data_IF_974751281648
#
_entry.id   IF_974751281648
#
_cell.length_a   1.000
_cell.length_b   1.000
_cell.length_c   1.000
_cell.angle_alpha   90.00
_cell.angle_beta   90.00
_cell.angle_gamma   90.00
#
_symmetry.space_group_name_H-M   'P 1'
#
loop_
_entity.id
_entity.type
_entity.pdbx_description
1 polymer ?
#
# COMPACT_ATOMS: atom_id res chain seq x y z
N UNK A 1 6.61 -22.76 -13.68
CA UNK A 1 6.32 -22.19 -12.41
C UNK A 1 5.98 -21.13 -11.57
N UNK A 2 5.35 -20.06 -11.44
CA UNK A 2 5.37 -19.09 -10.92
C UNK A 2 5.41 -18.82 -9.30
N UNK A 3 6.66 -18.52 -8.99
CA UNK A 3 6.79 -18.52 -7.66
C UNK A 3 6.20 -17.50 -6.86
N UNK A 4 5.65 -18.31 -6.05
CA UNK A 4 4.74 -17.49 -4.91
C UNK A 4 6.11 -17.23 -3.75
N UNK A 5 6.38 -15.91 -3.09
CA UNK A 5 7.42 -15.67 -2.40
C UNK A 5 7.18 -16.28 -0.79
N UNK A 6 7.69 -16.59 0.23
CA UNK A 6 7.56 -16.96 0.89
C UNK A 6 8.39 -16.47 2.35
N UNK A 7 8.09 -15.83 3.46
CA UNK A 7 8.80 -15.21 4.24
C UNK A 7 8.34 -16.22 5.85
N UNK A 8 9.26 -16.73 6.31
CA UNK A 8 8.62 -17.38 7.71
C UNK A 8 9.58 -16.51 8.48
N UNK A 9 8.66 -16.07 10.32
CA UNK A 9 9.36 -15.44 11.19
C UNK A 9 8.67 -15.76 12.35
N UNK A 10 9.29 -16.21 13.41
CA UNK A 10 8.46 -16.33 15.04
C UNK A 10 7.62 -17.97 14.96
N UNK A 11 7.91 -18.27 13.70
CA UNK A 11 6.61 -19.45 13.28
C UNK A 11 5.18 -19.39 12.67
N UNK A 12 5.53 -18.23 12.04
CA UNK A 12 3.99 -17.42 11.48
C UNK A 12 4.84 -17.25 9.66
N UNK A 13 4.14 -18.42 8.61
CA UNK A 13 4.73 -18.72 7.66
C UNK A 13 3.56 -17.59 6.46
N UNK A 14 4.45 -16.79 5.94
CA UNK A 14 3.62 -15.27 5.23
C UNK A 14 3.81 -15.64 3.46
N UNK A 15 3.01 -15.49 2.53
CA UNK A 15 2.65 -15.43 1.27
C UNK A 15 2.62 -14.37 0.94
N UNK A 16 3.75 -13.90 -0.08
CA UNK A 16 3.43 -13.14 -0.80
C UNK A 16 3.25 -13.31 -2.32
N UNK A 17 2.11 -12.43 -2.82
CA UNK A 17 1.39 -12.99 -4.38
C UNK A 17 1.42 -11.67 -5.28
N UNK A 18 1.64 -11.66 -5.67
CA UNK A 18 1.49 -9.66 -6.86
C UNK A 18 0.85 -10.06 -7.92
N UNK A 19 0.35 -9.05 -8.68
CA UNK A 19 -0.17 -8.97 -10.21
C UNK A 19 -0.14 -7.62 -9.97
N UNK A 20 -0.33 -7.12 -11.98
CA UNK A 20 0.19 -5.96 -12.33
C UNK A 20 -1.40 -5.46 -13.23
N UNK A 21 -1.82 -4.59 -13.58
CA UNK A 21 -2.79 -4.69 -14.52
C UNK A 21 -2.30 -4.55 -16.19
N UNK A 22 -1.06 -3.79 -16.05
CA UNK A 22 -0.28 -3.81 -17.21
C UNK A 22 1.59 -3.40 -17.15
N UNK A 23 1.91 -3.44 -18.25
CA UNK A 23 3.26 -3.20 -18.26
C UNK A 23 3.50 -1.30 -19.27
N UNK A 24 2.62 -0.59 -19.14
CA UNK A 24 2.93 0.55 -19.39
C UNK A 24 2.89 0.57 -21.00
N UNK A 25 2.49 -0.47 -21.77
CA UNK A 25 2.54 -0.45 -23.21
C UNK A 25 3.25 -1.76 -23.45
N UNK A 26 4.82 -1.94 -22.91
CA UNK A 26 5.63 -2.68 -22.95
C UNK A 26 5.51 -4.11 -22.95
N UNK A 27 5.23 -4.77 -23.54
CA UNK A 27 5.07 -6.21 -23.18
C UNK A 27 6.35 -7.02 -22.57
N UNK A 28 5.98 -7.50 -21.13
CA UNK A 28 6.77 -8.64 -20.22
C UNK A 28 7.35 -9.74 -21.26
N UNK A 29 8.89 -10.07 -20.86
CA UNK A 29 8.79 -11.68 -21.56
C UNK A 29 7.88 -12.55 -20.85
N UNK A 30 7.85 -13.84 -21.54
CA UNK A 30 7.21 -14.52 -20.84
C UNK A 30 7.59 -15.13 -19.35
N UNK A 31 6.35 -15.30 -18.45
CA UNK A 31 6.81 -15.67 -17.33
C UNK A 31 7.63 -14.25 -16.33
N UNK A 32 7.98 -13.66 -16.55
CA UNK A 32 8.28 -12.37 -16.02
C UNK A 32 7.49 -11.38 -15.19
N UNK A 33 6.09 -12.06 -15.45
CA UNK A 33 5.02 -10.84 -14.93
C UNK A 33 3.98 -11.34 -14.57
N UNK A 34 3.02 -11.09 -13.58
CA UNK A 34 1.99 -12.07 -13.38
C UNK A 34 0.96 -10.96 -13.52
N UNK A 35 -0.04 -10.66 -14.65
CA UNK A 35 -0.83 -9.90 -15.37
C UNK A 35 -2.05 -10.40 -13.95
N UNK A 36 -2.95 -9.19 -14.07
CA UNK A 36 -4.46 -9.58 -12.93
C UNK A 36 -5.40 -10.42 -14.06
N UNK A 37 -4.94 -11.90 -13.39
CA UNK A 37 -6.52 -12.59 -13.92
C UNK A 37 -6.83 -12.79 -12.61
N UNK A 38 -8.37 -13.03 -12.29
CA UNK A 38 -9.12 -13.08 -11.45
C UNK A 38 -9.15 -14.83 -10.69
N UNK A 39 -9.44 -15.92 -11.88
CA UNK A 39 -8.89 -17.28 -11.79
C UNK A 39 -7.28 -17.52 -11.29
N UNK A 40 -6.82 -17.28 -11.96
CA UNK A 40 -5.25 -17.08 -11.69
C UNK A 40 -5.00 -16.81 -10.29
N UNK A 41 -5.09 -15.57 -9.57
CA UNK A 41 -5.19 -15.22 -8.33
C UNK A 41 -5.91 -15.82 -7.14
N UNK A 42 -7.21 -16.38 -7.63
CA UNK A 42 -7.99 -17.63 -6.63
C UNK A 42 -7.09 -18.86 -6.66
N UNK A 43 -6.58 -19.38 -7.50
CA UNK A 43 -5.98 -20.50 -7.74
C UNK A 43 -4.29 -20.35 -7.08
N UNK A 44 -4.18 -18.86 -6.83
CA UNK A 44 -2.50 -18.69 -6.36
C UNK A 44 -2.80 -18.83 -5.00
N UNK A 45 -3.98 -17.97 -4.63
CA UNK A 45 -3.98 -17.93 -2.83
C UNK A 45 -4.46 -19.54 -2.54
N UNK A 46 -5.24 -20.48 -3.00
CA UNK A 46 -5.56 -21.75 -2.43
C UNK A 46 -4.43 -22.41 -2.52
N UNK A 47 -3.56 -22.32 -3.71
CA UNK A 47 -1.97 -23.34 -3.47
C UNK A 47 -1.30 -22.47 -2.14
N UNK A 48 -1.21 -21.03 -2.06
CA UNK A 48 -1.08 -20.60 -1.10
C UNK A 48 -1.31 -20.53 0.57
N UNK A 49 -2.80 -21.00 0.85
CA UNK A 49 -3.37 -21.56 1.93
C UNK A 49 -2.71 -22.68 2.13
N UNK A 50 -2.38 -23.47 1.61
CA UNK A 50 -1.89 -25.21 1.69
C UNK A 50 -0.48 -25.16 2.04
N UNK A 51 0.56 -24.12 1.75
CA UNK A 51 1.73 -24.26 2.47
C UNK A 51 2.17 -22.91 3.15
N UNK A 52 1.40 -22.04 4.30
CA UNK A 52 1.50 -20.93 4.71
C UNK A 52 0.40 -20.40 5.77
N UNK A 53 0.80 -19.60 6.48
CA UNK A 53 -0.75 -19.10 7.20
C UNK A 53 -1.40 -18.17 6.76
N UNK A 54 -0.15 -17.19 6.52
CA UNK A 54 -1.12 -15.65 6.04
C UNK A 54 -1.06 -15.34 4.67
N UNK A 55 -1.47 -14.57 3.96
CA UNK A 55 -1.49 -14.95 2.72
C UNK A 55 -1.65 -12.83 1.98
N UNK A 56 -0.93 -12.51 1.65
CA UNK A 56 -0.92 -10.82 1.17
C UNK A 56 -0.96 -11.12 -0.30
N UNK A 57 -1.87 -10.65 -0.68
CA UNK A 57 -2.09 -10.37 -2.28
C UNK A 57 -1.73 -8.88 -2.70
N UNK A 58 -0.73 -8.35 -3.27
CA UNK A 58 0.00 -7.01 -3.94
C UNK A 58 -0.77 -6.73 -5.16
N UNK A 59 -1.79 -5.72 -5.63
CA UNK A 59 -1.96 -5.44 -6.87
C UNK A 59 -1.41 -4.10 -7.44
N UNK A 60 -0.91 -3.81 -8.21
CA UNK A 60 -0.46 -3.00 -8.88
C UNK A 60 -1.82 -2.26 -10.06
N UNK A 61 -2.63 -1.53 -9.96
CA UNK A 61 -3.26 -0.72 -10.56
C UNK A 61 -4.10 0.24 -9.93
N UNK A 62 -5.38 1.02 -10.71
CA UNK A 62 -5.88 2.01 -10.44
C UNK A 62 -5.41 2.90 -11.62
N UNK A 63 -6.49 4.41 -11.32
CA UNK A 63 -6.07 5.65 -12.26
C UNK A 63 -4.81 6.63 -11.47
N UNK A 64 -3.98 6.92 -12.60
CA UNK A 64 -2.67 7.52 -12.01
C UNK A 64 -3.18 9.12 -11.36
N UNK A 65 -1.74 9.38 -10.48
CA UNK A 65 -2.74 10.79 -9.87
C UNK A 65 -4.41 11.05 -9.39
N UNK A 66 -5.04 10.13 -9.39
CA UNK A 66 -6.33 9.99 -8.58
C UNK A 66 -6.48 9.73 -7.29
N UNK A 67 -6.73 10.28 -6.02
CA UNK A 67 -6.75 9.49 -4.96
C UNK A 67 -8.17 8.85 -4.32
N UNK A 68 -9.29 9.66 -5.36
CA UNK A 68 -10.22 8.83 -5.38
C UNK A 68 -10.08 7.17 -5.43
N UNK A 69 -10.85 6.03 -4.62
CA UNK A 69 -10.60 4.36 -4.98
C UNK A 69 -11.83 4.54 -6.47
N UNK A 70 -11.52 4.00 -7.23
CA UNK A 70 -12.69 3.50 -8.31
C UNK A 70 -13.60 2.41 -8.23
N UNK A 71 -14.60 1.98 -8.92
CA UNK A 71 -15.37 1.55 -8.25
C UNK A 71 -14.65 -0.40 -8.95
N UNK A 72 -14.05 -0.23 -9.92
CA UNK A 72 -13.39 -1.43 -10.16
C UNK A 72 -12.34 -2.19 -8.86
N UNK A 73 -11.61 -0.69 -8.47
CA UNK A 73 -10.70 -1.38 -7.53
C UNK A 73 -10.97 -1.50 -5.95
N UNK A 74 -12.34 -1.04 -5.74
CA UNK A 74 -12.94 -1.96 -4.79
C UNK A 74 -13.69 -2.93 -5.19
N UNK A 75 -14.27 -3.15 -6.18
CA UNK A 75 -14.44 -4.87 -6.64
C UNK A 75 -13.46 -5.80 -6.48
N UNK A 76 -12.38 -5.40 -7.27
CA UNK A 76 -11.54 -6.32 -7.15
C UNK A 76 -10.79 -6.50 -6.15
N UNK A 77 -10.38 -5.70 -5.50
CA UNK A 77 -10.19 -6.02 -3.32
C UNK A 77 -10.49 -6.48 -2.93
N UNK A 78 -11.58 -6.42 -2.68
CA UNK A 78 -12.99 -6.67 -2.05
C UNK A 78 -12.77 -8.36 -2.60
N UNK A 79 -12.97 -8.77 -3.76
CA UNK A 79 -13.13 -10.22 -4.41
C UNK A 79 -12.00 -10.56 -4.13
N UNK A 80 -10.73 -9.99 -4.03
CA UNK A 80 -9.64 -10.95 -3.67
C UNK A 80 -9.04 -10.86 -2.20
N UNK A 81 -10.34 -10.25 -1.42
CA UNK A 81 -10.50 -10.80 0.03
C UNK A 81 -10.86 -11.69 0.15
N UNK A 82 -12.28 -12.06 -0.19
CA UNK A 82 -13.04 -13.16 -0.11
C UNK A 82 -12.34 -14.29 -0.88
N UNK A 83 -11.75 -14.11 -1.74
CA UNK A 83 -11.16 -15.39 -2.17
C UNK A 83 -10.51 -16.32 -1.51
N UNK A 84 -9.66 -15.57 0.10
CA UNK A 84 -8.87 -16.15 1.09
C UNK A 84 -7.72 -15.27 1.72
N UNK A 85 -7.68 -13.90 0.79
CA UNK A 85 -6.26 -13.42 1.11
C UNK A 85 -6.51 -12.51 2.25
N UNK A 86 -6.01 -12.42 3.46
CA UNK A 86 -5.72 -11.82 4.91
C UNK A 86 -5.11 -10.24 5.00
N UNK A 87 -4.67 -9.70 3.68
CA UNK A 87 -4.45 -8.82 3.62
C UNK A 87 -4.35 -8.05 1.89
N UNK A 88 -4.84 -7.18 1.50
CA UNK A 88 -4.84 -6.91 0.06
C UNK A 88 -3.84 -5.35 0.05
N UNK A 89 -2.72 -5.58 -0.90
CA UNK A 89 -1.91 -4.21 -0.63
C UNK A 89 -2.18 -4.19 -2.28
N UNK A 90 -2.26 -2.42 -2.31
CA UNK A 90 -2.57 -1.51 -3.80
C UNK A 90 -1.13 -0.29 -4.03
N UNK A 91 -0.52 -0.52 -4.88
CA UNK A 91 0.18 0.25 -6.08
C UNK A 91 -0.08 0.29 -7.05
N UNK A 92 0.69 1.57 -7.56
CA UNK A 92 0.32 2.08 -9.33
C UNK A 92 -0.03 3.36 -9.62
N UNK A 93 -1.07 3.98 -8.82
CA UNK A 93 -1.68 5.34 -8.71
C UNK A 93 -0.58 6.60 -8.99
N UNK A 94 0.28 6.12 -7.68
CA UNK A 94 1.48 7.06 -7.74
C UNK A 94 0.98 7.67 -6.50
N UNK A 95 -0.18 7.91 -6.06
CA UNK A 95 -0.73 8.54 -4.90
C UNK A 95 -0.91 7.72 -3.49
N UNK A 96 -1.09 8.04 -2.42
CA UNK A 96 -1.72 7.20 -1.07
C UNK A 96 -3.20 7.75 -1.56
N UNK A 97 -3.96 6.09 -1.31
CA UNK A 97 -5.10 6.15 -1.65
C UNK A 97 -5.96 5.57 -0.39
N UNK A 98 -6.80 5.93 0.73
CA UNK A 98 -7.15 5.84 1.31
C UNK A 98 -6.96 3.56 1.95
N UNK A 99 -7.16 3.46 2.75
CA UNK A 99 -7.31 1.98 3.35
C UNK A 99 -8.66 1.87 4.16
N UNK A 100 -9.10 0.16 3.55
CA UNK A 100 -10.41 0.02 4.79
C UNK A 100 -10.38 -1.36 5.51
N UNK A 101 -11.02 -1.67 6.46
CA UNK A 101 -11.29 -2.83 7.02
C UNK A 101 -12.94 -3.51 6.69
N UNK A 102 -12.22 -4.60 5.93
CA UNK A 102 -12.99 -5.41 4.90
C UNK A 102 -13.82 -6.49 5.63
N UNK A 103 -14.55 -6.56 5.98
CA UNK A 103 -15.47 -8.02 6.51
C UNK A 103 -15.60 -9.13 5.42
N UNK A 104 -15.04 -9.92 5.32
CA UNK A 104 -15.11 -10.41 4.26
C UNK A 104 -16.50 -11.93 4.62
N UNK A 105 -16.75 -12.70 3.29
CA UNK A 105 -17.81 -13.63 3.10
C UNK A 105 -17.54 -14.64 4.20
N UNK A 106 -16.02 -15.00 4.46
CA UNK A 106 -16.23 -15.63 5.93
C UNK A 106 -15.58 -15.49 7.26
N UNK A 107 -15.65 -14.35 6.90
CA UNK A 107 -15.88 -13.58 8.52
C UNK A 107 -14.88 -13.19 9.35
N UNK A 108 -13.66 -12.80 7.66
CA UNK A 108 -12.32 -12.07 8.76
C UNK A 108 -12.15 -10.82 8.16
N UNK A 109 -11.68 -10.23 9.06
CA UNK A 109 -11.17 -8.63 8.96
C UNK A 109 -10.09 -8.43 8.23
N UNK A 110 -10.15 -8.22 7.18
CA UNK A 110 -9.17 -7.97 5.70
C UNK A 110 -8.96 -6.68 5.54
N UNK A 111 -7.62 -6.59 6.08
CA UNK A 111 -6.96 -4.74 5.76
C UNK A 111 -6.58 -4.56 4.20
N UNK A 112 -7.93 -3.32 3.84
CA UNK A 112 -7.15 -3.41 2.44
C UNK A 112 -6.37 -1.91 1.98
N UNK A 113 -5.59 -1.78 1.35
CA UNK A 113 -4.74 -0.66 1.24
C UNK A 113 -4.80 -0.17 -0.22
N UNK A 114 -5.60 0.95 -0.49
CA UNK A 114 -6.02 0.87 -2.17
C UNK A 114 -4.57 1.70 -2.77
N UNK A 115 -4.19 2.10 -2.30
CA UNK A 115 -2.33 2.80 -2.51
C UNK A 115 -1.69 3.07 -1.68
N UNK A 116 -0.49 2.44 -1.59
CA UNK A 116 0.49 3.43 -0.42
C UNK A 116 1.23 4.49 -1.53
N UNK A 117 0.89 4.54 -2.54
CA UNK A 117 1.39 6.25 -3.11
C UNK A 117 2.75 5.95 -3.33
N UNK A 118 3.83 6.89 -3.59
CA UNK A 118 5.32 6.92 -4.19
C UNK A 118 5.89 6.79 -2.72
N UNK A 119 7.09 5.63 -2.26
CA UNK A 119 7.95 5.37 -0.91
C UNK A 119 9.11 6.59 -1.47
N UNK A 120 9.52 6.53 -2.58
CA UNK A 120 10.76 7.86 -2.91
C UNK A 120 10.66 8.14 -4.15
N UNK A 121 10.40 9.00 -4.77
CA UNK A 121 10.07 9.70 -5.93
C UNK A 121 10.55 10.92 -6.56
N UNK A 122 11.07 10.88 -7.68
CA UNK A 122 11.52 12.73 -8.37
C UNK A 122 10.22 12.79 -9.30
N UNK A 123 8.95 12.31 -9.30
CA UNK A 123 7.89 13.06 -9.66
C UNK A 123 6.93 14.08 -8.42
N UNK A 124 7.74 15.36 -8.77
CA UNK A 124 7.04 16.20 -7.86
C UNK A 124 5.73 16.83 -8.44
N UNK A 125 4.44 17.22 -7.45
CA UNK A 125 3.83 18.40 -7.85
C UNK A 125 4.32 19.82 -8.50
N UNK A 126 3.46 19.99 -9.56
CA UNK A 126 3.67 21.23 -10.53
C UNK A 126 2.29 22.04 -9.83
N UNK A 127 2.33 22.64 -8.66
CA UNK A 127 1.43 23.36 -7.71
C UNK A 127 0.67 24.30 -8.88
N UNK A 128 1.45 25.29 -10.05
CA UNK A 128 0.87 25.90 -11.29
C UNK A 128 -0.21 24.98 -11.90
N UNK A 129 -0.10 23.36 -12.16
CA UNK A 129 -0.81 22.63 -12.93
C UNK A 129 -1.93 21.78 -12.57
N UNK A 130 -1.52 21.88 -11.23
CA UNK A 130 -2.66 21.07 -9.96
C UNK A 130 -2.35 19.15 -10.54
N UNK A 131 -1.46 18.87 -12.08
CA UNK A 131 -1.20 18.30 -12.01
C UNK A 131 -0.17 17.37 -10.78
N UNK A 132 0.04 15.79 -10.96
CA UNK A 132 1.13 15.43 -9.61
C UNK A 132 0.72 15.97 -8.07
N UNK A 133 -0.70 16.58 -7.57
CA UNK A 133 -0.54 16.59 -6.04
C UNK A 133 -0.02 15.33 -5.33
N UNK A 134 0.20 15.04 -4.34
CA UNK A 134 0.58 13.56 -3.76
C UNK A 134 1.49 12.64 -3.89
N UNK A 135 2.54 13.05 -5.29
CA UNK A 135 3.43 11.99 -5.66
C UNK A 135 4.64 11.96 -4.77
N UNK A 136 4.45 12.91 -4.06
CA UNK A 136 6.06 13.44 -3.45
C UNK A 136 5.48 13.01 -2.31
N UNK A 137 4.43 11.87 -1.50
CA UNK A 137 3.69 11.68 -0.50
C UNK A 137 3.24 9.81 -0.96
N UNK A 138 4.14 9.49 0.18
CA UNK A 138 3.61 8.04 0.56
C UNK A 138 3.28 7.72 1.72
N UNK A 139 2.80 6.41 2.07
CA UNK A 139 2.27 5.71 3.16
C UNK A 139 3.31 4.84 3.63
N UNK A 140 3.78 4.79 4.55
CA UNK A 140 4.55 3.16 5.21
C UNK A 140 3.01 2.97 6.09
N UNK A 141 3.23 1.16 5.87
CA UNK A 141 2.03 0.04 6.73
C UNK A 141 2.61 -0.64 7.41
N UNK A 142 2.50 -0.48 9.03
CA UNK A 142 2.93 -1.43 10.10
C UNK A 142 1.98 -2.06 9.99
N UNK A 143 1.92 -3.31 10.37
CA UNK A 143 1.09 -3.82 11.19
C UNK A 143 1.73 -5.38 11.84
N UNK A 144 0.90 -6.11 12.41
CA UNK A 144 1.31 -7.19 13.28
C UNK A 144 0.30 -8.32 13.20
N UNK A 145 0.63 -9.41 12.81
CA UNK A 145 0.33 -10.83 12.99
C UNK A 145 0.23 -11.56 13.74
N UNK A 146 -0.40 -11.95 14.32
CA UNK A 146 -0.79 -12.92 15.64
C UNK A 146 -1.17 -14.41 14.89
N UNK A 147 -0.80 -15.80 15.16
CA UNK A 147 -1.03 -16.50 15.76
C UNK A 147 -1.94 -17.72 16.51
N UNK A 148 -2.80 -17.33 16.79
CA UNK A 148 -3.65 -18.15 18.42
C UNK A 148 -4.49 -19.49 18.01
N UNK A 149 -5.40 -19.63 18.80
CA UNK A 149 -6.13 -20.52 18.90
C UNK A 149 -7.14 -20.28 18.08
N UNK A 150 -7.51 -19.09 17.55
CA UNK A 150 -8.85 -19.15 16.50
C UNK A 150 -7.99 -19.14 15.00
N UNK A 151 -6.49 -19.00 14.81
CA UNK A 151 -6.00 -19.01 13.81
C UNK A 151 -5.28 -17.69 13.56
N UNK A 152 -4.74 -17.03 12.34
CA UNK A 152 -3.97 -16.47 12.33
C UNK A 152 -4.41 -14.98 11.54
N UNK A 153 -4.42 -14.16 11.95
CA UNK A 153 -4.72 -13.01 11.98
C UNK A 153 -4.18 -11.92 12.17
N UNK A 154 -4.36 -9.89 11.36
CA UNK A 154 -4.18 -8.74 11.53
C UNK A 154 -4.59 -8.67 13.22
N UNK A 155 -3.60 -8.49 14.10
CA UNK A 155 -3.94 -8.17 15.60
C UNK A 155 -3.69 -6.24 15.72
N UNK A 156 -2.76 -5.56 14.56
CA UNK A 156 -2.51 -4.40 14.95
C UNK A 156 -2.44 -4.10 13.84
N UNK A 157 -2.62 -2.42 13.61
CA UNK A 157 -2.30 -2.00 11.84
C UNK A 157 -2.31 -0.25 12.07
N UNK A 158 -1.44 0.24 11.29
CA UNK A 158 -1.31 1.55 11.71
C UNK A 158 -0.81 2.05 10.09
N UNK A 159 -0.96 3.40 9.63
CA UNK A 159 0.03 3.93 8.39
C UNK A 159 0.83 5.14 9.10
N UNK A 160 1.61 5.45 8.56
CA UNK A 160 2.58 6.33 8.68
C UNK A 160 2.95 7.67 7.08
N UNK A 161 2.15 8.47 7.11
CA UNK A 161 2.66 9.21 5.72
C UNK A 161 3.79 9.40 5.51
N UNK A 162 4.53 9.80 5.17
CA UNK A 162 5.85 9.82 4.85
C UNK A 162 6.03 10.87 3.37
N UNK A 163 6.90 11.93 3.54
CA UNK A 163 7.02 13.42 2.86
C UNK A 163 8.63 12.49 2.45
N UNK A 164 8.56 12.65 1.02
CA UNK A 164 9.98 12.88 0.09
C UNK A 164 10.55 14.53 -0.02
N UNK A 165 11.21 14.32 1.14
CA UNK A 165 11.90 15.76 1.72
C UNK A 165 13.20 16.48 0.52
N UNK A 166 13.09 16.99 -0.62
CA UNK A 166 14.18 17.73 -1.35
C UNK A 166 14.01 18.91 -1.00
N UNK A 167 15.85 19.20 -0.92
CA UNK A 167 16.57 20.29 -0.60
C UNK A 167 17.65 20.51 -0.78
N UNK A 168 18.85 21.39 -1.10
CA UNK A 168 20.13 21.61 -2.09
C UNK A 168 21.05 21.58 -0.19
N UNK A 169 21.74 20.77 -0.62
CA UNK A 169 23.70 21.20 0.80
C UNK A 169 24.55 20.96 -0.43
N UNK A 170 24.96 22.53 -0.10
CA UNK A 170 26.06 22.99 -1.39
C UNK A 170 25.67 22.80 -2.78
N UNK A 171 26.21 21.91 -3.81
CA UNK A 171 26.15 21.65 -4.93
C UNK A 171 25.08 20.61 -4.61
N UNK A 172 24.58 19.90 -3.96
CA UNK A 172 24.03 18.46 -4.20
C UNK A 172 22.42 18.40 -4.03
N UNK A 173 21.80 17.79 -4.76
CA UNK A 173 19.94 18.13 -4.23
C UNK A 173 20.11 16.59 -3.51
N UNK A 174 19.54 16.74 -2.09
CA UNK A 174 19.23 15.90 -1.76
C UNK A 174 17.81 15.23 -1.61
N UNK A 175 17.40 14.06 -1.31
CA UNK A 175 16.18 13.39 -0.88
C UNK A 175 16.24 12.30 0.10
N UNK A 176 15.55 12.86 1.10
CA UNK A 176 15.13 12.41 2.26
C UNK A 176 13.63 12.05 2.64
N UNK A 177 13.67 10.81 2.89
CA UNK A 177 12.37 10.62 3.16
C UNK A 177 12.38 11.04 4.57
N UNK A 178 10.76 11.45 5.15
CA UNK A 178 10.56 11.86 6.76
C UNK A 178 9.01 11.85 6.62
N UNK A 179 8.44 11.50 8.10
CA UNK A 179 7.57 11.29 8.67
C UNK A 179 6.68 12.40 8.27
N UNK A 180 5.71 12.69 7.90
CA UNK A 180 4.44 13.81 7.96
C UNK A 180 4.84 14.48 9.00
N UNK A 181 4.25 13.92 10.36
CA UNK A 181 3.79 14.70 11.46
C UNK A 181 5.57 15.06 12.18
N UNK A 182 6.52 14.69 11.86
CA UNK A 182 7.85 15.09 12.26
C UNK A 182 7.99 16.36 11.11
N UNK A 183 7.66 17.12 10.38
CA UNK A 183 7.77 17.99 9.08
C UNK A 183 8.63 19.32 9.80
N UNK A 184 7.93 19.17 10.86
CA UNK A 184 8.35 20.63 11.55
C UNK A 184 9.79 20.66 11.74
N UNK A 185 10.28 19.72 12.25
CA UNK A 185 11.44 19.13 13.47
C UNK A 185 13.11 19.25 12.05
N UNK A 186 12.61 19.02 10.62
CA UNK A 186 13.56 19.21 9.84
C UNK A 186 13.88 20.71 9.64
N UNK A 187 14.79 20.81 9.28
CA UNK A 187 15.46 22.70 9.65
C UNK A 187 15.89 22.35 8.00
N UNK A 188 16.10 21.90 7.24
CA UNK A 188 16.50 22.08 5.62
C UNK A 188 15.02 21.98 5.05
N UNK A 189 13.73 21.79 5.56
CA UNK A 189 12.15 21.86 5.11
C UNK A 189 12.16 23.32 4.90
N UNK A 190 11.34 24.17 3.75
CA UNK A 190 10.86 25.44 3.98
C UNK A 190 9.87 25.67 4.93
N UNK A 191 9.26 26.49 4.73
CA UNK A 191 8.27 26.78 5.67
C UNK A 191 6.69 26.25 4.43
N UNK A 192 6.92 26.86 3.58
CA UNK A 192 6.31 26.06 2.36
C UNK A 192 6.23 24.74 2.44
N UNK A 193 7.32 23.69 2.32
CA UNK A 193 6.89 22.47 2.51
C UNK A 193 6.39 22.35 4.02
N UNK A 194 6.61 22.82 4.91
CA UNK A 194 5.76 22.49 6.14
C UNK A 194 4.32 22.64 6.44
N UNK A 195 4.25 24.05 5.72
CA UNK A 195 2.48 23.94 5.69
C UNK A 195 1.99 23.36 5.05
N UNK A 196 2.65 22.63 3.34
CA UNK A 196 2.12 21.92 2.53
C UNK A 196 2.06 20.32 3.22
N UNK A 197 3.05 20.12 3.66
CA UNK A 197 3.15 18.50 4.63
C UNK A 197 1.85 18.71 5.25
N UNK A 198 2.15 19.47 6.75
CA UNK A 198 1.04 19.30 7.57
C UNK A 198 -0.50 19.19 7.19
N UNK A 199 -0.46 19.95 5.65
CA UNK A 199 -2.59 20.15 5.50
C UNK A 199 -2.22 18.44 4.62
N UNK A 200 -1.57 18.19 4.30
CA UNK A 200 -1.29 16.74 3.62
C UNK A 200 -1.36 15.32 4.63
N UNK A 201 -0.80 15.56 5.59
CA UNK A 201 -0.68 14.83 7.02
C UNK A 201 -2.53 14.65 7.66
N UNK A 202 -2.70 15.81 7.75
CA UNK A 202 -4.06 15.95 7.96
C UNK A 202 -5.02 15.36 7.39
N UNK A 203 -5.24 15.59 6.11
CA UNK A 203 -6.45 14.66 4.93
C UNK A 203 -5.93 12.99 5.12
N UNK A 204 -4.87 12.54 5.15
CA UNK A 204 -4.33 11.35 4.83
C UNK A 204 -4.64 10.74 6.47
N UNK A 205 -4.33 10.82 7.38
CA UNK A 205 -4.75 10.50 8.72
C UNK A 205 -6.36 10.43 8.91
N UNK A 206 -6.98 11.05 8.52
CA UNK A 206 -8.56 11.09 8.57
C UNK A 206 -9.12 9.99 7.42
N UNK A 207 -8.41 9.11 6.60
CA UNK A 207 -8.96 8.33 5.00
C UNK A 207 -7.97 7.16 6.11
N UNK A 208 -7.64 6.77 6.85
CA UNK A 208 -7.32 5.43 7.20
C UNK A 208 -8.00 5.06 9.08
N UNK A 209 -9.17 4.72 9.32
CA UNK A 209 -9.57 4.31 10.14
C UNK A 209 -9.15 3.18 10.56
N UNK A 210 -8.18 2.48 11.47
CA UNK A 210 -7.64 1.68 11.95
C UNK A 210 -8.32 1.35 13.05
N UNK A 211 -9.14 1.83 14.08
CA UNK A 211 -9.72 1.50 15.03
C UNK A 211 -10.47 -0.13 15.37
N UNK A 212 -10.46 -0.48 13.97
CA UNK A 212 -10.90 -1.86 14.31
C UNK A 212 -9.75 -3.06 14.36
N UNK A 213 -8.67 -2.82 14.85
CA UNK A 213 -7.62 -3.58 15.02
C UNK A 213 -6.35 -2.72 16.33
N UNK A 214 -7.02 -1.69 16.40
CA UNK A 214 -6.42 -0.91 17.85
C UNK A 214 -7.27 -1.82 19.46
N UNK A 215 -6.88 -2.81 19.67
CA UNK A 215 -7.28 -3.85 21.02
C UNK A 215 -6.60 -2.94 22.07
N UNK A 216 -7.11 -2.22 22.78
CA UNK A 216 -6.48 -1.27 24.05
C UNK A 216 -5.60 -2.59 24.68
#
# INVERSE_FOLDING_TARGET
DDKIAYIEKNGIKMALIAYTYGTNGIPAPEGTVNYIDEEKIKNDIIKAKGKCDFVMVWLHMGNEYVRKVEDEQYRLYREVADMGADMVIGSHPHVPKKSEVYDSNDGRKVWIIYSLGNFLSAQRPKEAEKTYLYTDVGLIADFTVVKDKNGVHTEDADITPIYDLKYREGNRIIYRIVECSKINDYKEATQEQKNYVNKKYNELIGEHDMSVFKHN
#
